data_IF_267886698271
#
_entry.id   IF_267886698271
#
_cell.length_a   1.000
_cell.length_b   1.000
_cell.length_c   1.000
_cell.angle_alpha   90.00
_cell.angle_beta   90.00
_cell.angle_gamma   90.00
#
_symmetry.space_group_name_H-M   'P 1'
#
loop_
_entity.id
_entity.type
_entity.pdbx_description
1 polymer ?
#
# COMPACT_ATOMS: atom_id res chain seq x y z
N UNK A 1 48.91 -12.17 -65.29
CA UNK A 1 49.04 -10.93 -64.84
C UNK A 1 47.64 -10.96 -64.31
N UNK A 2 47.16 -10.81 -63.24
CA UNK A 2 45.83 -10.96 -62.65
C UNK A 2 45.56 -9.47 -62.00
N UNK A 3 44.92 -8.72 -62.49
CA UNK A 3 44.30 -7.62 -61.71
C UNK A 3 43.84 -7.38 -60.69
N UNK A 4 43.78 -6.93 -59.36
CA UNK A 4 42.92 -7.07 -58.03
C UNK A 4 41.84 -6.40 -58.50
N UNK A 5 40.47 -6.46 -58.44
CA UNK A 5 39.24 -6.43 -58.23
C UNK A 5 39.29 -5.69 -57.09
N UNK A 6 39.27 -4.37 -56.66
CA UNK A 6 38.73 -3.64 -55.88
C UNK A 6 37.03 -3.51 -56.13
N UNK A 7 36.22 -4.32 -54.88
CA UNK A 7 34.75 -3.74 -54.99
C UNK A 7 34.93 -1.83 -54.51
N UNK A 8 33.53 -1.83 -56.43
CA UNK A 8 32.98 -0.07 -55.80
C UNK A 8 32.95 0.36 -54.58
N UNK A 9 32.96 1.52 -54.05
CA UNK A 9 32.85 2.47 -52.83
C UNK A 9 31.37 1.97 -52.84
N UNK A 10 31.03 1.71 -51.83
CA UNK A 10 29.63 1.62 -51.57
C UNK A 10 28.85 2.78 -51.53
N UNK A 11 27.79 3.00 -52.17
CA UNK A 11 27.38 4.11 -51.82
C UNK A 11 26.52 4.86 -50.38
N UNK A 12 27.00 5.98 -49.75
CA UNK A 12 26.89 6.76 -48.65
C UNK A 12 25.19 6.08 -48.32
N UNK A 13 24.89 5.85 -46.93
CA UNK A 13 23.83 5.21 -46.83
C UNK A 13 22.73 6.47 -46.77
N UNK A 14 22.31 6.23 -48.24
CA UNK A 14 21.41 7.36 -48.52
C UNK A 14 20.03 7.26 -47.99
N UNK A 15 19.10 7.66 -47.42
CA UNK A 15 17.72 7.23 -46.83
C UNK A 15 17.22 6.61 -47.71
N UNK A 16 17.25 5.63 -47.34
CA UNK A 16 15.93 4.52 -48.22
C UNK A 16 14.69 4.86 -47.62
N UNK A 17 13.60 5.14 -48.47
CA UNK A 17 12.39 5.93 -47.99
C UNK A 17 11.52 4.66 -47.39
N UNK A 18 11.71 3.27 -47.61
CA UNK A 18 10.89 2.41 -46.64
C UNK A 18 11.40 2.22 -45.41
N UNK A 19 12.94 2.57 -45.28
CA UNK A 19 13.42 2.57 -43.84
C UNK A 19 13.26 4.04 -42.79
N UNK A 20 12.80 4.96 -43.28
CA UNK A 20 11.98 5.97 -43.20
C UNK A 20 10.32 5.67 -42.76
N UNK A 21 9.70 5.03 -44.06
CA UNK A 21 8.76 4.94 -43.44
C UNK A 21 8.40 3.83 -42.64
N UNK A 22 9.36 3.18 -42.06
CA UNK A 22 8.98 1.98 -40.64
C UNK A 22 9.56 3.03 -39.65
N UNK A 23 10.85 3.67 -39.72
CA UNK A 23 10.90 4.42 -38.34
C UNK A 23 9.93 5.83 -38.19
N UNK A 24 9.02 5.69 -38.77
CA UNK A 24 8.05 6.76 -38.89
C UNK A 24 6.67 5.66 -37.76
N UNK A 25 6.64 4.98 -38.61
CA UNK A 25 5.55 4.09 -38.14
C UNK A 25 5.60 3.31 -36.29
N UNK A 26 7.10 3.13 -36.69
CA UNK A 26 7.91 2.80 -35.17
C UNK A 26 7.80 4.20 -34.11
N UNK A 27 8.01 5.40 -34.10
CA UNK A 27 7.57 6.81 -33.43
C UNK A 27 6.73 6.87 -33.06
N UNK A 28 5.86 6.55 -33.73
CA UNK A 28 4.32 6.69 -34.24
C UNK A 28 3.31 5.65 -32.55
N UNK A 29 3.96 4.22 -32.84
CA UNK A 29 4.02 3.38 -32.06
C UNK A 29 4.30 3.55 -30.78
N UNK A 30 5.43 4.50 -30.44
CA UNK A 30 6.26 4.45 -29.22
C UNK A 30 4.88 5.33 -28.21
N UNK A 31 4.66 7.23 -29.49
CA UNK A 31 3.92 7.56 -29.08
C UNK A 31 2.17 7.22 -28.15
N UNK A 32 1.84 5.89 -28.93
CA UNK A 32 0.74 5.39 -29.05
C UNK A 32 0.86 4.32 -27.44
N UNK A 33 2.16 4.07 -26.90
CA UNK A 33 2.23 3.15 -25.92
C UNK A 33 2.44 4.36 -24.73
N UNK A 34 3.36 4.90 -25.05
CA UNK A 34 3.04 6.65 -23.91
C UNK A 34 2.18 7.03 -23.38
N UNK A 35 0.73 7.47 -24.26
CA UNK A 35 -0.40 7.35 -24.36
C UNK A 35 -1.72 6.44 -23.11
N UNK A 36 -0.83 5.31 -23.49
CA UNK A 36 -1.77 3.78 -23.40
C UNK A 36 -1.22 3.98 -21.78
N UNK A 37 -0.09 3.81 -21.18
CA UNK A 37 0.67 3.98 -19.84
C UNK A 37 0.21 4.69 -19.11
N UNK A 38 0.36 5.72 -19.50
CA UNK A 38 -0.60 6.90 -18.65
C UNK A 38 -2.23 7.09 -18.85
N UNK A 39 -2.59 6.34 -19.35
CA UNK A 39 -4.06 6.49 -19.03
C UNK A 39 -4.30 4.66 -18.31
N UNK A 40 -3.40 3.90 -18.11
CA UNK A 40 -3.14 2.85 -17.07
C UNK A 40 -3.03 3.63 -15.76
N UNK A 41 -2.03 4.28 -16.00
CA UNK A 41 -1.79 4.77 -14.30
C UNK A 41 -2.76 5.79 -13.94
N UNK A 42 -3.55 6.51 -14.77
CA UNK A 42 -4.27 7.13 -14.16
C UNK A 42 -5.40 6.43 -13.72
N UNK A 43 -5.81 5.54 -14.32
CA UNK A 43 -7.21 4.31 -14.05
C UNK A 43 -6.99 3.53 -13.06
N UNK A 44 -5.33 3.23 -12.95
CA UNK A 44 -4.79 2.36 -11.41
C UNK A 44 -5.20 3.28 -9.98
N UNK A 45 -4.96 4.64 -10.39
CA UNK A 45 -5.20 5.50 -9.55
C UNK A 45 -6.49 5.92 -8.93
N UNK A 46 -7.48 6.06 -9.65
CA UNK A 46 -8.82 5.97 -9.75
C UNK A 46 -9.58 4.62 -9.00
N UNK A 47 -8.65 3.94 -9.11
CA UNK A 47 -9.50 2.67 -8.85
C UNK A 47 -8.76 2.23 -7.35
N UNK A 48 -7.62 3.00 -7.24
CA UNK A 48 -7.46 2.55 -5.33
C UNK A 48 -7.59 3.54 -4.66
N UNK A 49 -8.27 5.06 -5.29
CA UNK A 49 -8.82 5.81 -4.46
C UNK A 49 -10.49 5.25 -4.33
N UNK A 50 -11.38 4.87 -5.47
CA UNK A 50 -12.30 4.50 -5.28
C UNK A 50 -12.46 3.02 -4.46
N UNK A 51 -11.71 2.35 -4.24
CA UNK A 51 -11.60 1.16 -3.12
C UNK A 51 -11.30 1.59 -2.07
N UNK A 52 -10.48 2.17 -1.72
CA UNK A 52 -10.22 3.55 -0.59
C UNK A 52 -11.51 4.14 0.29
N UNK A 53 -11.89 5.05 -0.69
CA UNK A 53 -13.11 5.42 -0.51
C UNK A 53 -14.80 4.45 -0.10
N UNK A 54 -14.84 3.29 -0.87
CA UNK A 54 -15.65 2.41 -0.38
C UNK A 54 -15.49 1.47 1.11
N UNK A 55 -14.16 1.11 1.08
CA UNK A 55 -13.74 0.47 2.58
C UNK A 55 -13.50 2.10 3.69
N UNK A 56 -13.62 2.89 3.51
CA UNK A 56 -13.48 3.99 4.51
C UNK A 56 -15.13 4.86 4.64
N UNK A 57 -16.13 4.49 3.81
CA UNK A 57 -17.00 4.84 3.82
C UNK A 57 -18.33 3.17 4.39
N UNK A 58 -18.21 2.56 3.45
CA UNK A 58 -19.37 1.19 3.83
C UNK A 58 -18.41 0.41 4.71
N UNK A 59 -16.99 0.05 4.69
CA UNK A 59 -16.44 -1.39 5.20
C UNK A 59 -15.72 -0.81 6.62
N UNK A 60 -15.63 0.33 7.56
CA UNK A 60 -15.48 0.61 8.60
C UNK A 60 -16.21 0.07 8.97
N UNK A 61 -15.94 -1.04 10.49
CA UNK A 61 -16.52 -1.67 10.90
C UNK A 61 -17.06 -0.35 11.88
N UNK A 62 -18.49 -0.51 12.20
CA UNK A 62 -19.13 0.55 12.72
C UNK A 62 -18.96 0.76 14.11
N UNK A 63 -17.71 2.13 14.58
CA UNK A 63 -16.77 2.39 15.15
C UNK A 63 -16.83 1.49 16.59
N UNK A 64 -15.53 0.91 16.25
CA UNK A 64 -14.95 -0.40 17.07
C UNK A 64 -14.99 0.78 18.44
N UNK A 65 -15.92 0.23 19.42
CA UNK A 65 -15.67 1.02 20.52
C UNK A 65 -14.29 1.35 21.17
N UNK A 66 -13.57 2.10 21.65
CA UNK A 66 -12.76 2.00 22.30
C UNK A 66 -12.32 0.73 23.23
N UNK A 67 -11.72 0.11 22.78
CA UNK A 67 -11.32 -1.49 23.61
C UNK A 67 -11.58 -0.68 25.29
N UNK A 68 -12.31 -1.50 25.98
CA UNK A 68 -12.87 -1.24 27.39
C UNK A 68 -11.47 -1.03 27.93
N UNK A 69 -11.29 -0.50 29.53
CA UNK A 69 -9.65 -0.62 29.89
C UNK A 69 -9.00 -0.35 29.36
N UNK A 70 -8.71 0.44 28.43
CA UNK A 70 -7.06 0.88 28.15
C UNK A 70 -6.53 1.41 28.66
N UNK A 71 -7.23 2.39 29.15
CA UNK A 71 -6.07 2.74 30.40
C UNK A 71 -5.45 2.07 31.94
N UNK A 72 -6.07 1.87 32.44
CA UNK A 72 -5.89 0.27 33.19
C UNK A 72 -5.16 -1.04 32.90
N UNK A 73 -5.65 -0.97 31.88
CA UNK A 73 -4.28 -2.12 30.76
C UNK A 73 -3.05 -1.69 30.97
N UNK A 74 -3.25 -0.67 30.56
CA UNK A 74 -1.95 0.50 29.82
C UNK A 74 -0.81 0.76 31.38
N UNK A 75 -1.63 1.45 32.46
CA UNK A 75 -0.88 1.29 34.00
C UNK A 75 -0.58 -0.30 34.28
N UNK A 76 -1.13 -1.08 34.34
CA UNK A 76 -0.76 -2.58 34.56
C UNK A 76 0.46 -2.81 34.42
N UNK A 77 0.59 -3.17 32.65
CA UNK A 77 1.89 -2.95 31.94
C UNK A 77 3.07 -2.31 32.26
N UNK A 78 2.58 -0.92 32.51
CA UNK A 78 3.12 -0.01 32.78
C UNK A 78 4.48 -0.78 34.41
N UNK A 79 3.34 -0.77 35.28
CA UNK A 79 4.26 -1.26 36.72
C UNK A 79 4.46 -2.24 36.86
N UNK A 80 4.34 -3.43 35.98
CA UNK A 80 4.79 -4.67 35.58
C UNK A 80 6.48 -4.63 34.84
N UNK A 81 6.36 -3.57 33.89
CA UNK A 81 7.37 -2.92 33.30
C UNK A 81 8.65 -2.10 34.08
N UNK A 82 8.29 -1.76 35.32
CA UNK A 82 9.08 -0.77 35.94
C UNK A 82 9.61 -1.77 37.69
N UNK A 83 8.50 -2.87 37.68
CA UNK A 83 8.84 -3.94 38.81
C UNK A 83 9.31 -5.16 37.94
N UNK A 84 10.00 -5.72 37.57
CA UNK A 84 10.47 -7.05 36.99
C UNK A 84 10.07 -7.87 37.66
N UNK A 85 11.12 -7.56 39.01
CA UNK A 85 11.19 -8.62 39.94
C UNK A 85 10.42 -8.77 41.33
N UNK A 86 9.23 -7.88 41.14
CA UNK A 86 8.50 -7.61 42.07
C UNK A 86 7.09 -7.38 41.68
N UNK A 87 6.46 -8.32 41.15
CA UNK A 87 5.47 -7.78 40.55
C UNK A 87 4.24 -8.02 41.22
N UNK A 88 4.07 -8.68 42.89
CA UNK A 88 3.39 -8.16 43.73
C UNK A 88 2.64 -6.84 44.04
N UNK A 89 3.87 -5.68 44.06
CA UNK A 89 3.88 -4.08 44.33
C UNK A 89 2.80 -3.45 43.14
N UNK A 90 2.65 -4.47 41.89
CA UNK A 90 1.43 -3.95 41.04
C UNK A 90 -0.16 -4.29 41.42
N UNK A 91 -0.07 -5.17 42.37
CA UNK A 91 -1.31 -5.63 43.36
C UNK A 91 -2.21 -4.46 42.97
N UNK A 92 -2.39 -3.49 42.96
CA UNK A 92 -3.40 -1.99 42.87
C UNK A 92 -3.31 -1.96 41.40
N UNK A 93 -2.56 -1.79 40.41
CA UNK A 93 -2.84 -1.84 38.63
C UNK A 93 -3.78 -2.65 38.40
N UNK A 94 -2.94 -4.05 39.03
CA UNK A 94 -3.97 -5.22 38.21
C UNK A 94 -5.27 -5.25 39.69
N UNK A 95 -5.34 -4.75 40.16
CA UNK A 95 -7.10 -5.44 40.90
C UNK A 95 -7.63 -3.82 40.09
N UNK A 96 -7.47 -2.68 40.14
CA UNK A 96 -7.99 -1.45 38.92
C UNK A 96 -7.96 -2.06 37.43
N UNK A 97 -7.65 -3.22 36.88
CA UNK A 97 -7.87 -3.40 35.71
C UNK A 97 -8.90 -4.33 35.64
N UNK A 98 -8.33 -5.33 36.23
CA UNK A 98 -9.62 -6.66 36.36
C UNK A 98 -11.04 -5.92 37.51
N UNK A 99 -11.24 -4.96 38.12
CA UNK A 99 -12.82 -4.23 38.11
C UNK A 99 -13.13 -3.69 37.07
N UNK A 100 -12.48 -2.95 36.72
CA UNK A 100 -12.77 -2.24 34.88
C UNK A 100 -13.84 -3.46 34.03
N UNK A 101 -12.59 -4.18 33.63
CA UNK A 101 -12.62 -5.44 32.77
C UNK A 101 -14.30 -6.68 33.44
N UNK A 102 -14.24 -6.31 34.97
CA UNK A 102 -15.58 -7.26 35.39
C UNK A 102 -17.03 -6.19 34.74
N UNK A 103 -16.41 -4.13 34.90
CA UNK A 103 -17.45 -4.14 34.44
C UNK A 103 -17.95 -3.50 32.89
N UNK A 104 -16.80 -4.26 32.12
CA UNK A 104 -17.33 -3.74 30.97
C UNK A 104 -17.86 -4.88 30.35
N UNK A 105 -17.79 -6.06 31.05
CA UNK A 105 -18.28 -7.49 30.67
C UNK A 105 -19.94 -7.41 31.35
N UNK A 106 -20.17 -7.12 32.29
CA UNK A 106 -21.45 -6.86 33.22
C UNK A 106 -22.59 -5.40 32.12
N UNK A 107 -21.44 -4.50 31.70
CA UNK A 107 -22.33 -3.69 31.07
C UNK A 107 -22.59 -4.23 29.65
N UNK A 108 -22.05 -5.06 28.46
CA UNK A 108 -21.84 -5.33 27.25
C UNK A 108 -23.26 -6.62 27.55
N UNK A 109 -23.18 -7.07 28.51
CA UNK A 109 -24.59 -8.13 28.93
C UNK A 109 -25.76 -7.63 29.22
N UNK A 110 -26.11 -6.44 30.13
CA UNK A 110 -26.87 -5.18 29.86
C UNK A 110 -27.67 -4.99 28.49
N UNK A 111 -26.54 -4.49 27.75
CA UNK A 111 -26.74 -3.61 26.57
C UNK A 111 -27.39 -4.76 25.43
N UNK A 112 -27.24 -5.84 25.63
CA UNK A 112 -27.67 -7.13 24.25
C UNK A 112 -29.15 -7.69 25.10
N UNK A 113 -29.30 -7.13 25.84
CA UNK A 113 -30.76 -7.80 26.94
C UNK A 113 -32.03 -6.28 26.30
#
# INVERSE_FOLDING_TARGET
MYLPITPPPHPPPSSIPEVEAIRAVCRESEKVVEKLERKESDMLQELNQRAKELRDKEFKLPYQNPMPCTAEREDCLRCYKENPNEPLKCSHAVKKFADCARQARQNRNVAAS
#
